data_IF_659906756838
#
_entry.id   IF_659906756838
#
_cell.length_a   1.000
_cell.length_b   1.000
_cell.length_c   1.000
_cell.angle_alpha   90.00
_cell.angle_beta   90.00
_cell.angle_gamma   90.00
#
_symmetry.space_group_name_H-M   'P 1'
#
loop_
_entity.id
_entity.type
_entity.pdbx_description
1 polymer ?
#
# COMPACT_ATOMS: atom_id res chain seq x y z
N UNK A 1 -65.70 -76.04 -34.94
CA UNK A 1 -66.46 -76.61 -36.08
C UNK A 1 -66.09 -75.85 -37.15
N UNK A 2 -66.36 -76.05 -38.24
CA UNK A 2 -66.51 -75.70 -39.51
C UNK A 2 -65.73 -75.19 -40.15
N UNK A 3 -65.17 -74.48 -41.12
CA UNK A 3 -64.92 -74.88 -42.69
C UNK A 3 -65.11 -73.47 -43.33
N UNK A 4 -64.50 -73.70 -44.27
CA UNK A 4 -64.50 -73.69 -45.30
C UNK A 4 -64.97 -72.40 -46.57
N UNK A 5 -64.10 -72.27 -47.34
CA UNK A 5 -64.58 -71.98 -48.91
C UNK A 5 -64.22 -70.25 -49.20
N UNK A 6 -63.21 -70.43 -50.10
CA UNK A 6 -63.13 -70.30 -51.63
C UNK A 6 -62.27 -69.50 -52.27
N UNK A 7 -61.25 -69.33 -52.72
CA UNK A 7 -60.72 -69.42 -54.04
C UNK A 7 -61.22 -69.01 -55.29
N UNK A 8 -60.18 -67.89 -55.78
CA UNK A 8 -60.24 -67.91 -57.55
C UNK A 8 -60.78 -66.66 -57.47
N UNK A 9 -60.10 -65.29 -58.05
CA UNK A 9 -60.08 -65.29 -59.43
C UNK A 9 -58.67 -64.08 -59.68
N UNK A 10 -57.60 -64.55 -60.43
CA UNK A 10 -56.59 -64.68 -61.47
C UNK A 10 -57.10 -63.44 -62.57
N UNK A 11 -56.06 -63.46 -62.74
CA UNK A 11 -55.61 -62.48 -64.12
C UNK A 11 -56.29 -61.05 -64.09
N UNK A 12 -54.80 -60.46 -64.77
CA UNK A 12 -54.34 -59.41 -65.59
C UNK A 12 -54.70 -57.90 -65.37
N UNK A 13 -53.28 -57.55 -65.05
CA UNK A 13 -52.84 -56.46 -66.51
C UNK A 13 -51.37 -56.09 -65.97
N UNK A 14 -50.19 -56.27 -67.18
CA UNK A 14 -48.76 -55.62 -67.25
C UNK A 14 -48.91 -54.02 -67.63
N UNK A 15 -48.22 -53.80 -66.94
CA UNK A 15 -47.61 -52.28 -67.65
C UNK A 15 -47.77 -51.30 -66.93
N UNK A 16 -47.16 -50.58 -66.68
CA UNK A 16 -46.09 -49.62 -67.15
C UNK A 16 -45.14 -49.30 -66.08
N UNK A 17 -44.04 -49.50 -66.02
CA UNK A 17 -42.61 -49.31 -65.91
C UNK A 17 -42.24 -47.46 -66.72
N UNK A 18 -42.29 -46.83 -65.80
CA UNK A 18 -41.92 -45.52 -66.23
C UNK A 18 -41.61 -44.43 -65.37
N UNK A 19 -40.47 -44.06 -65.01
CA UNK A 19 -39.59 -42.79 -64.91
C UNK A 19 -39.87 -42.30 -63.41
N UNK A 20 -38.47 -42.79 -62.84
CA UNK A 20 -38.06 -41.90 -61.34
C UNK A 20 -37.51 -41.63 -62.03
N UNK A 21 -37.99 -39.92 -62.42
CA UNK A 21 -37.47 -38.44 -62.21
C UNK A 21 -36.57 -38.67 -60.95
N UNK A 22 -35.26 -38.35 -61.62
CA UNK A 22 -33.81 -37.61 -60.55
C UNK A 22 -34.55 -36.38 -60.29
N UNK A 23 -35.66 -36.15 -59.78
CA UNK A 23 -35.42 -34.48 -58.47
C UNK A 23 -34.60 -34.67 -58.11
N UNK A 24 -33.64 -33.24 -58.15
CA UNK A 24 -32.47 -32.69 -57.88
C UNK A 24 -32.74 -32.63 -56.43
N UNK A 25 -31.81 -33.49 -55.48
CA UNK A 25 -32.21 -32.62 -54.10
C UNK A 25 -31.38 -31.81 -53.62
N UNK A 26 -32.91 -31.14 -53.25
CA UNK A 26 -32.98 -29.42 -52.64
C UNK A 26 -32.33 -29.54 -51.54
N UNK A 27 -31.06 -29.16 -51.95
CA UNK A 27 -30.39 -28.28 -50.61
C UNK A 27 -30.67 -27.60 -49.57
N UNK A 28 -30.95 -27.89 -48.84
CA UNK A 28 -31.52 -27.25 -47.69
C UNK A 28 -31.27 -26.19 -47.24
N UNK A 29 -31.67 -25.11 -47.15
CA UNK A 29 -31.23 -23.67 -46.95
C UNK A 29 -29.93 -24.15 -45.75
N UNK A 30 -28.72 -23.88 -46.22
CA UNK A 30 -28.11 -23.71 -44.70
C UNK A 30 -28.33 -22.85 -43.80
N UNK A 31 -28.94 -23.41 -42.74
CA UNK A 31 -29.17 -22.71 -41.22
C UNK A 31 -27.93 -21.94 -41.08
N UNK A 32 -28.28 -20.69 -41.35
CA UNK A 32 -26.78 -20.03 -40.30
C UNK A 32 -26.89 -19.26 -38.97
N UNK A 33 -26.46 -20.00 -38.61
CA UNK A 33 -26.49 -19.91 -37.22
C UNK A 33 -26.31 -18.65 -36.37
N UNK A 34 -26.81 -18.24 -35.36
CA UNK A 34 -25.84 -17.02 -34.32
C UNK A 34 -25.33 -17.46 -33.44
N UNK A 35 -23.91 -16.49 -33.16
CA UNK A 35 -22.64 -17.22 -32.16
C UNK A 35 -22.77 -15.63 -31.61
N UNK A 36 -22.86 -15.75 -30.16
CA UNK A 36 -22.22 -14.74 -29.04
C UNK A 36 -20.29 -14.77 -29.36
N UNK A 37 -20.42 -13.65 -30.04
CA UNK A 37 -18.82 -12.73 -30.00
C UNK A 37 -18.32 -12.80 -29.24
N UNK A 38 -17.07 -12.89 -28.97
CA UNK A 38 -16.16 -12.22 -27.74
C UNK A 38 -14.88 -11.78 -28.63
N UNK A 39 -14.91 -10.62 -28.33
CA UNK A 39 -13.75 -9.53 -28.74
C UNK A 39 -12.40 -9.70 -27.98
N UNK A 40 -11.19 -10.33 -28.51
CA UNK A 40 -10.05 -10.05 -27.90
C UNK A 40 -9.43 -9.18 -27.52
N UNK A 41 -9.58 -8.72 -26.27
CA UNK A 41 -8.87 -7.88 -25.91
C UNK A 41 -7.15 -7.90 -25.80
N UNK A 42 -6.61 -6.71 -24.37
CA UNK A 42 -5.09 -6.82 -24.71
C UNK A 42 -4.91 -7.93 -23.84
N UNK A 43 -3.70 -8.63 -24.02
CA UNK A 43 -2.93 -9.32 -23.11
C UNK A 43 -3.26 -9.54 -21.71
N UNK A 44 -3.40 -10.43 -21.27
CA UNK A 44 -4.07 -10.94 -19.73
C UNK A 44 -2.35 -10.31 -19.06
N UNK A 45 -2.83 -9.30 -18.67
CA UNK A 45 -1.49 -8.67 -17.95
C UNK A 45 -1.73 -9.59 -16.44
N UNK A 46 0.41 -9.51 -16.36
CA UNK A 46 0.87 -10.81 -15.43
C UNK A 46 0.41 -10.86 -14.10
N UNK A 47 0.78 -12.05 -13.18
CA UNK A 47 0.29 -12.77 -12.42
C UNK A 47 0.15 -11.24 -11.45
N UNK A 48 -1.23 -11.09 -10.53
CA UNK A 48 -1.48 -9.94 -9.81
C UNK A 48 -2.09 -10.91 -8.33
N UNK A 49 -1.81 -10.38 -7.37
CA UNK A 49 -2.97 -10.73 -6.26
C UNK A 49 -3.43 -9.46 -5.53
N UNK A 50 -4.69 -9.59 -4.94
CA UNK A 50 -5.26 -8.78 -4.39
C UNK A 50 -4.59 -8.86 -2.73
N UNK A 51 -4.47 -8.32 -2.21
CA UNK A 51 -4.16 -8.23 -1.04
C UNK A 51 -4.18 -7.00 -0.18
N UNK A 52 -5.15 -7.21 1.19
CA UNK A 52 -6.04 -6.18 1.99
C UNK A 52 -4.70 -5.68 2.97
N UNK A 53 -4.86 -4.11 3.17
CA UNK A 53 -4.27 -3.18 3.90
C UNK A 53 -4.46 -2.49 4.38
N UNK A 54 -4.31 -1.28 5.02
CA UNK A 54 -4.46 0.06 5.72
C UNK A 54 -3.71 1.07 5.33
N UNK A 55 -4.58 2.22 5.22
CA UNK A 55 -3.84 3.37 5.01
C UNK A 55 -3.44 3.96 6.34
N UNK A 56 -2.00 4.34 5.90
CA UNK A 56 -1.08 4.73 6.96
C UNK A 56 -0.57 6.10 6.64
N UNK A 57 -0.35 7.18 7.71
CA UNK A 57 0.79 8.45 7.42
C UNK A 57 2.03 7.43 7.35
N UNK A 58 3.14 8.13 6.65
CA UNK A 58 3.96 8.22 5.87
C UNK A 58 4.86 8.19 7.27
N UNK A 59 4.95 9.76 8.04
CA UNK A 59 5.45 9.78 9.12
C UNK A 59 3.99 10.07 10.35
N UNK A 60 3.97 9.22 11.37
CA UNK A 60 2.83 9.19 12.84
C UNK A 60 4.11 9.43 13.75
N UNK A 61 3.68 10.69 14.85
CA UNK A 61 4.64 10.86 16.21
C UNK A 61 3.44 10.84 17.43
N UNK A 62 3.81 10.50 18.39
CA UNK A 62 3.06 10.32 19.29
C UNK A 62 3.97 11.38 20.65
N UNK A 63 2.89 12.57 20.92
CA UNK A 63 3.85 13.47 21.69
C UNK A 63 3.78 13.36 22.37
N UNK A 64 4.57 13.79 23.73
CA UNK A 64 4.49 13.52 25.03
C UNK A 64 5.78 14.80 25.74
N UNK A 65 5.29 15.07 26.83
CA UNK A 65 6.03 16.01 27.28
C UNK A 65 7.32 15.41 28.07
N UNK A 66 8.56 15.84 28.13
CA UNK A 66 9.77 15.27 28.75
C UNK A 66 9.80 15.41 30.08
N UNK A 67 8.60 16.48 30.81
CA UNK A 67 9.08 16.85 32.23
C UNK A 67 7.30 16.43 32.54
N UNK A 68 7.38 16.06 33.96
CA UNK A 68 5.76 16.21 34.87
C UNK A 68 5.61 17.78 35.10
N UNK A 69 4.09 17.68 35.15
CA UNK A 69 3.61 19.15 35.50
C UNK A 69 2.03 19.07 35.15
N UNK A 70 1.21 20.39 35.41
CA UNK A 70 -0.12 20.61 35.24
C UNK A 70 -0.29 21.68 34.02
N UNK A 71 -1.44 20.78 32.99
CA UNK A 71 -1.33 21.53 32.01
C UNK A 71 -1.84 23.02 32.01
N UNK A 72 -1.59 24.28 31.19
CA UNK A 72 -1.91 24.89 31.56
C UNK A 72 -3.10 25.68 30.26
N UNK A 73 -2.41 25.09 28.93
CA UNK A 73 -3.56 25.40 28.14
C UNK A 73 -3.68 24.15 26.98
N UNK A 74 -3.93 24.02 25.94
CA UNK A 74 -4.17 23.37 24.67
C UNK A 74 -5.07 23.83 23.75
N UNK A 75 -3.73 23.84 22.49
CA UNK A 75 -3.85 25.18 21.46
C UNK A 75 -4.86 24.13 20.26
N UNK A 76 -4.90 22.95 20.49
CA UNK A 76 -5.09 22.38 19.04
C UNK A 76 -6.32 21.37 19.81
N UNK A 77 -7.07 20.79 18.43
CA UNK A 77 -8.50 19.73 18.79
C UNK A 77 -8.09 18.64 17.65
N UNK A 78 -8.53 17.40 18.15
CA UNK A 78 -8.56 16.73 17.12
C UNK A 78 -8.97 17.05 15.47
N UNK A 79 -8.23 16.43 14.41
CA UNK A 79 -8.35 17.43 13.17
C UNK A 79 -7.70 18.45 12.98
N UNK A 80 -7.27 19.19 13.35
CA UNK A 80 -6.73 20.33 13.46
C UNK A 80 -5.08 20.18 12.53
N UNK A 81 -5.17 21.02 11.75
CA UNK A 81 -3.87 21.18 10.90
C UNK A 81 -2.78 21.99 11.79
N UNK A 82 -1.28 21.29 11.87
CA UNK A 82 -0.82 21.77 12.76
C UNK A 82 0.88 22.12 11.81
N UNK A 83 1.29 23.14 11.95
CA UNK A 83 2.46 23.51 11.32
C UNK A 83 3.90 22.75 12.15
N UNK A 84 5.40 22.38 11.44
CA UNK A 84 6.50 22.63 12.11
C UNK A 84 6.73 23.66 13.21
N UNK A 85 7.11 23.37 14.27
CA UNK A 85 7.17 24.20 15.35
C UNK A 85 5.59 24.71 15.91
N UNK A 86 4.36 24.94 15.40
CA UNK A 86 3.66 25.25 16.10
C UNK A 86 3.35 24.63 17.73
N UNK A 87 3.08 25.46 18.27
CA UNK A 87 2.82 25.21 20.18
C UNK A 87 1.62 23.99 20.01
N UNK A 88 1.44 23.41 20.52
CA UNK A 88 0.24 22.82 20.80
C UNK A 88 -0.15 22.55 22.11
N UNK A 89 0.53 22.17 23.39
CA UNK A 89 0.10 22.41 24.70
C UNK A 89 1.57 23.37 25.33
N UNK A 90 1.12 23.39 26.35
CA UNK A 90 2.01 24.17 27.03
C UNK A 90 1.80 23.51 28.80
N UNK A 91 3.11 23.34 29.24
CA UNK A 91 2.49 23.61 31.41
C UNK A 91 2.11 24.89 31.76
N UNK A 92 1.98 24.96 33.35
CA UNK A 92 1.81 26.02 34.07
C UNK A 92 4.05 26.24 34.15
N UNK A 93 4.25 27.46 33.61
CA UNK A 93 6.00 27.72 34.33
C UNK A 93 6.25 27.89 35.17
N UNK A 94 5.23 28.55 35.79
CA UNK A 94 5.50 29.08 37.40
C UNK A 94 6.64 28.52 38.32
N UNK A 95 7.05 27.25 38.09
CA UNK A 95 8.05 26.67 39.32
C UNK A 95 9.15 26.64 38.95
N UNK A 96 9.04 26.68 37.00
CA UNK A 96 10.33 26.40 36.06
C UNK A 96 11.04 27.68 36.05
N UNK A 97 10.08 28.54 35.82
CA UNK A 97 10.76 30.22 36.15
C UNK A 97 11.19 30.19 37.29
N UNK A 98 11.11 29.85 38.38
CA UNK A 98 11.41 30.05 39.69
C UNK A 98 12.71 29.28 40.12
N UNK A 99 12.70 28.03 39.37
CA UNK A 99 14.02 27.17 39.41
C UNK A 99 15.11 27.70 38.54
N UNK A 100 14.85 28.20 37.23
CA UNK A 100 15.33 29.41 36.64
C UNK A 100 16.30 30.38 37.03
N UNK A 101 14.88 31.45 38.04
CA UNK A 101 15.83 32.18 38.83
C UNK A 101 16.59 32.16 39.75
N UNK A 102 16.49 30.96 40.87
CA UNK A 102 17.34 30.40 41.80
C UNK A 102 18.67 29.72 41.31
N UNK A 103 18.73 29.22 40.03
CA UNK A 103 20.06 28.79 39.64
C UNK A 103 20.82 30.18 38.52
N UNK A 104 20.10 31.02 38.03
CA UNK A 104 20.82 32.36 37.96
C UNK A 104 21.05 33.29 38.91
N UNK A 105 20.72 32.96 39.91
CA UNK A 105 21.10 33.58 41.34
C UNK A 105 22.59 33.01 41.59
N UNK A 106 22.58 31.57 41.71
CA UNK A 106 23.52 30.84 42.40
C UNK A 106 25.08 30.91 41.10
N UNK A 107 24.49 31.30 39.73
CA UNK A 107 25.45 31.33 39.01
C UNK A 107 26.64 32.56 39.08
N UNK A 108 25.27 33.93 39.59
CA UNK A 108 26.17 35.29 39.42
C UNK A 108 26.79 34.97 40.98
N UNK A 109 26.48 34.41 41.61
CA UNK A 109 27.61 33.62 43.19
C UNK A 109 28.71 33.56 42.82
N UNK A 110 29.05 32.05 42.28
CA UNK A 110 29.79 31.74 41.64
C UNK A 110 30.72 32.38 40.68
N UNK A 111 30.28 33.08 40.36
CA UNK A 111 30.97 34.05 38.80
C UNK A 111 32.17 35.00 39.33
N UNK A 112 31.11 35.69 40.92
CA UNK A 112 31.69 36.96 41.81
C UNK A 112 33.08 36.10 42.72
N UNK A 113 32.65 34.59 43.22
CA UNK A 113 33.69 33.94 43.61
C UNK A 113 34.94 33.81 42.86
N UNK A 114 34.45 33.13 41.16
CA UNK A 114 35.46 32.86 40.47
C UNK A 114 36.34 34.14 40.09
N UNK A 115 35.70 35.28 40.01
CA UNK A 115 35.93 36.63 40.09
C UNK A 115 37.14 37.28 40.91
N UNK A 116 36.63 37.01 41.97
CA UNK A 116 38.09 37.24 43.50
C UNK A 116 39.13 36.57 43.14
N UNK A 117 38.91 35.12 43.33
CA UNK A 117 39.80 34.19 43.18
C UNK A 117 40.87 34.42 41.89
N UNK A 118 40.61 34.95 40.84
CA UNK A 118 41.46 35.38 39.61
C UNK A 118 42.15 36.27 40.19
N UNK A 119 41.56 37.44 40.59
CA UNK A 119 42.30 38.74 40.72
C UNK A 119 43.02 38.27 42.47
N UNK A 120 42.74 37.49 42.92
CA UNK A 120 43.63 36.90 43.79
C UNK A 120 44.90 36.45 43.56
N UNK A 121 44.75 35.34 42.53
CA UNK A 121 45.74 34.62 41.82
C UNK A 121 46.77 35.62 41.11
N UNK A 122 46.05 36.55 40.10
CA UNK A 122 47.07 37.36 39.70
C UNK A 122 47.70 38.28 40.57
N UNK A 123 47.50 39.02 41.59
CA UNK A 123 48.25 39.71 42.74
C UNK A 123 49.19 38.56 43.45
N UNK A 124 49.00 37.42 43.52
CA UNK A 124 49.83 36.39 44.24
C UNK A 124 51.31 36.58 43.00
N UNK A 125 50.74 36.42 42.38
CA UNK A 125 51.74 36.07 40.55
C UNK A 125 52.54 37.42 40.55
N UNK A 126 52.50 38.76 40.75
CA UNK A 126 53.08 40.11 40.63
C UNK A 126 53.52 39.86 41.85
N UNK A 127 53.50 39.60 43.06
CA UNK A 127 53.97 39.72 43.91
C UNK A 127 55.12 38.81 44.42
N UNK A 128 54.89 37.17 44.15
CA UNK A 128 55.84 36.20 43.50
C UNK A 128 56.90 36.94 42.51
N UNK A 129 56.47 37.36 41.80
CA UNK A 129 57.48 38.42 40.88
C UNK A 129 58.72 39.41 41.17
N UNK A 130 58.09 39.78 41.99
CA UNK A 130 58.66 40.43 43.07
C UNK A 130 59.86 40.12 44.47
N UNK A 131 59.27 39.24 44.45
CA UNK A 131 59.98 37.95 45.64
C UNK A 131 59.48 38.41 46.87
N UNK A 132 58.32 39.23 47.29
CA UNK A 132 57.68 39.23 48.34
C UNK A 132 57.11 38.16 48.59
N UNK A 133 56.21 36.67 48.03
CA UNK A 133 55.66 35.57 48.81
C UNK A 133 56.92 34.63 48.47
N UNK A 134 56.59 33.71 49.41
CA UNK A 134 56.56 32.48 48.70
C UNK A 134 55.78 31.63 48.21
N UNK A 135 56.65 30.56 46.90
CA UNK A 135 55.50 29.79 46.28
C UNK A 135 54.58 28.63 46.39
N UNK A 136 54.43 28.42 47.70
CA UNK A 136 53.57 28.03 48.83
C UNK A 136 52.27 28.91 48.53
N UNK A 137 52.20 30.21 48.39
CA UNK A 137 51.05 31.19 48.42
C UNK A 137 50.32 30.86 47.04
N UNK A 138 51.43 30.96 46.07
CA UNK A 138 51.11 31.01 44.45
C UNK A 138 50.78 29.39 44.57
N UNK A 139 50.63 28.51 45.12
CA UNK A 139 50.13 27.19 44.76
C UNK A 139 48.73 26.88 45.15
N UNK A 140 48.69 27.81 46.84
CA UNK A 140 47.19 27.60 47.24
C UNK A 140 46.43 28.66 46.71
N UNK A 141 46.76 29.73 46.11
CA UNK A 141 46.12 30.84 45.13
C UNK A 141 45.48 30.05 43.47
N UNK A 142 46.43 29.39 43.00
CA UNK A 142 46.09 28.30 42.01
C UNK A 142 44.84 27.09 42.57
N UNK A 143 45.21 26.73 43.97
CA UNK A 143 44.19 25.58 44.17
C UNK A 143 42.80 25.99 44.37
N UNK A 144 42.90 27.47 44.47
CA UNK A 144 41.67 27.85 45.06
C UNK A 144 41.38 28.72 43.92
N UNK A 145 41.80 29.26 42.66
CA UNK A 145 41.28 29.47 41.78
C UNK A 145 40.46 28.09 40.61
N UNK A 146 41.36 27.04 40.60
CA UNK A 146 40.77 26.27 40.30
C UNK A 146 39.41 25.39 41.24
N UNK A 147 39.55 25.65 42.01
CA UNK A 147 38.54 24.99 42.56
C UNK A 147 36.78 26.53 42.14
N UNK A 148 37.19 27.39 42.03
CA UNK A 148 36.48 28.94 41.78
C UNK A 148 35.80 28.41 40.51
N UNK A 149 36.99 28.15 39.67
CA UNK A 149 36.61 27.53 38.21
C UNK A 149 36.08 26.74 37.76
N UNK A 150 35.95 25.43 38.84
CA UNK A 150 35.19 24.39 38.73
C UNK A 150 33.76 24.62 39.08
N UNK A 151 33.44 25.43 40.15
CA UNK A 151 31.66 25.40 41.18
C UNK A 151 31.18 26.68 40.29
N UNK A 152 31.81 27.65 39.73
CA UNK A 152 31.48 28.19 38.35
C UNK A 152 31.28 27.54 36.86
N UNK A 153 31.58 26.45 37.09
CA UNK A 153 31.31 25.53 35.71
C UNK A 153 30.00 24.25 36.21
N UNK A 154 29.99 23.72 37.15
CA UNK A 154 28.69 23.62 37.72
C UNK A 154 27.58 24.16 37.57
N UNK A 155 27.64 25.63 38.51
CA UNK A 155 26.48 26.74 38.23
C UNK A 155 25.95 26.74 36.88
N UNK A 156 27.20 26.55 35.61
CA UNK A 156 26.79 26.88 34.73
C UNK A 156 25.59 25.80 34.33
N UNK A 157 26.31 24.39 34.64
CA UNK A 157 25.36 23.68 34.01
C UNK A 157 24.12 23.42 34.56
N UNK A 158 24.11 23.42 36.02
CA UNK A 158 22.79 23.24 36.50
C UNK A 158 21.81 24.44 35.82
N UNK A 159 22.41 25.76 35.61
CA UNK A 159 21.52 26.53 34.84
C UNK A 159 21.08 26.06 33.36
N UNK A 160 21.82 25.56 33.12
CA UNK A 160 21.59 24.94 31.47
C UNK A 160 20.08 23.93 31.58
N UNK A 161 20.36 22.92 32.46
CA UNK A 161 19.47 21.87 32.60
C UNK A 161 18.18 22.47 33.25
N UNK A 162 17.81 23.54 34.28
CA UNK A 162 16.71 24.05 34.50
C UNK A 162 16.08 25.24 32.91
N UNK A 163 16.74 25.49 32.90
CA UNK A 163 16.52 26.53 30.92
C UNK A 163 15.82 25.17 30.67
N UNK A 164 16.70 23.91 30.17
CA UNK A 164 15.65 23.15 29.09
C UNK A 164 14.71 22.40 29.95
N UNK A 165 14.65 22.34 31.39
CA UNK A 165 12.95 21.69 31.32
C UNK A 165 12.53 23.03 31.54
N UNK A 166 12.42 24.19 31.41
CA UNK A 166 11.13 25.43 31.37
C UNK A 166 11.48 25.34 29.76
N UNK A 167 11.98 25.09 28.84
CA UNK A 167 11.70 25.72 27.25
C UNK A 167 10.92 24.12 27.23
N UNK A 168 11.04 22.78 28.13
CA UNK A 168 10.16 21.81 27.36
C UNK A 168 8.66 22.09 28.28
N UNK A 169 8.37 22.75 29.02
CA UNK A 169 7.20 23.12 29.43
C UNK A 169 6.13 23.31 28.03
N UNK A 170 6.93 23.67 26.95
CA UNK A 170 6.22 24.19 25.60
C UNK A 170 6.49 23.01 24.63
N UNK A 171 4.90 22.22 24.65
CA UNK A 171 4.89 21.24 23.50
C UNK A 171 4.42 21.73 22.50
N UNK A 172 5.40 21.23 20.93
CA UNK A 172 5.27 21.59 19.50
C UNK A 172 5.11 20.66 19.12
N UNK A 173 4.86 20.49 17.56
CA UNK A 173 4.75 19.86 16.17
C UNK A 173 5.99 19.79 15.76
N UNK A 174 6.22 18.42 15.57
CA UNK A 174 7.82 18.13 15.12
C UNK A 174 7.81 18.26 13.34
N UNK A 175 6.60 18.14 12.79
CA UNK A 175 6.63 18.27 11.57
C UNK A 175 5.09 18.68 11.41
N UNK A 176 4.89 19.29 9.85
CA UNK A 176 3.55 19.54 9.61
C UNK A 176 2.28 18.52 9.17
N UNK A 177 1.37 18.11 10.08
CA UNK A 177 0.33 17.37 9.94
C UNK A 177 -1.06 17.73 10.63
N UNK A 178 -1.41 16.88 11.01
CA UNK A 178 -2.60 17.03 11.77
C UNK A 178 -2.95 15.78 13.02
N UNK A 179 -3.44 16.79 13.41
CA UNK A 179 -3.89 15.83 15.10
C UNK A 179 -4.82 14.58 14.75
N UNK A 180 -4.64 13.57 15.17
CA UNK A 180 -5.37 12.13 15.21
C UNK A 180 -5.58 12.40 16.16
N UNK A 181 -5.35 12.26 17.57
CA UNK A 181 -5.68 11.77 18.83
C UNK A 181 -5.41 13.44 19.81
N UNK A 182 -6.50 13.56 20.86
CA UNK A 182 -5.74 14.38 22.37
C UNK A 182 -5.99 13.61 23.03
N UNK A 183 -4.97 13.12 24.09
CA UNK A 183 -5.56 12.15 25.02
C UNK A 183 -5.18 13.16 26.52
N UNK A 184 -5.38 14.31 26.47
CA UNK A 184 -5.30 15.51 27.59
C UNK A 184 -6.26 16.75 27.79
N UNK A 185 -6.57 17.18 29.13
CA UNK A 185 -6.98 18.23 29.27
C UNK A 185 -6.92 19.83 29.89
N UNK A 186 -6.83 20.89 29.76
CA UNK A 186 -6.85 21.89 30.66
C UNK A 186 -6.79 21.38 31.45
N UNK A 187 -5.58 21.95 32.47
CA UNK A 187 -5.32 21.61 34.40
C UNK A 187 -5.53 20.45 34.78
N UNK A 188 -4.96 19.33 34.14
CA UNK A 188 -4.74 18.16 34.25
C UNK A 188 -3.61 17.68 34.64
N UNK A 189 -2.98 17.33 35.20
CA UNK A 189 -1.66 17.08 35.84
C UNK A 189 -1.19 15.65 35.41
N UNK A 190 -0.02 15.92 34.25
CA UNK A 190 0.59 14.77 33.66
C UNK A 190 1.82 14.27 34.03
N UNK A 191 2.41 12.71 33.80
CA UNK A 191 3.65 12.36 33.77
C UNK A 191 4.40 12.28 32.58
N UNK A 192 5.60 12.65 32.92
CA UNK A 192 6.68 12.58 32.03
C UNK A 192 6.46 11.32 30.93
N UNK A 193 6.50 11.14 29.53
CA UNK A 193 6.48 10.47 28.44
C UNK A 193 5.28 9.84 28.43
N UNK A 194 4.11 10.47 28.83
CA UNK A 194 2.78 9.74 28.53
C UNK A 194 2.55 10.69 27.40
N UNK A 195 2.37 9.70 26.48
CA UNK A 195 1.77 10.12 25.06
C UNK A 195 0.11 11.10 25.10
N UNK A 196 0.00 12.42 24.62
CA UNK A 196 -1.03 12.70 24.94
C UNK A 196 -1.67 13.54 23.72
N UNK A 197 -0.92 13.32 22.74
CA UNK A 197 -1.02 13.73 21.08
C UNK A 197 -0.47 13.09 20.11
N UNK A 198 -0.79 12.43 19.10
CA UNK A 198 -1.06 11.88 17.98
C UNK A 198 -0.95 12.60 16.50
N UNK A 199 0.43 13.20 16.30
CA UNK A 199 0.73 14.09 14.69
C UNK A 199 0.48 12.89 13.72
N UNK A 200 -0.26 13.02 12.59
CA UNK A 200 0.14 12.53 11.49
C UNK A 200 0.40 13.30 10.21
N UNK A 201 1.29 12.90 9.69
CA UNK A 201 1.95 14.01 8.72
C UNK A 201 1.00 13.89 7.41
N UNK A 202 0.87 15.43 7.09
CA UNK A 202 0.22 15.18 5.55
C UNK A 202 0.95 15.13 4.19
N UNK A 203 1.97 14.87 4.49
CA UNK A 203 3.19 15.07 3.38
C UNK A 203 3.31 13.82 2.34
N UNK A 204 2.83 12.63 3.03
CA UNK A 204 2.71 11.22 2.30
C UNK A 204 1.70 10.64 2.86
N UNK A 205 0.97 9.51 2.37
CA UNK A 205 0.28 8.64 2.79
C UNK A 205 1.13 6.96 2.37
N UNK A 206 0.63 6.26 3.30
CA UNK A 206 1.25 5.21 2.74
C UNK A 206 0.00 3.75 2.97
N UNK A 207 0.56 2.60 2.46
CA UNK A 207 -0.46 1.73 2.82
C UNK A 207 0.28 0.33 3.59
N UNK A 208 -0.19 -0.07 4.50
CA UNK A 208 0.54 -1.02 4.94
C UNK A 208 -0.11 -2.49 4.90
N UNK A 209 0.17 -3.51 3.64
CA UNK A 209 -0.19 -4.64 3.30
C UNK A 209 0.40 -5.59 3.94
N UNK A 210 -0.87 -6.56 4.21
CA UNK A 210 -0.27 -7.81 4.87
C UNK A 210 -0.42 -9.00 3.78
N UNK A 211 0.75 -9.59 3.20
CA UNK A 211 0.88 -10.12 2.19
C UNK A 211 1.71 -11.50 3.06
N UNK A 212 0.49 -12.40 2.44
CA UNK A 212 0.91 -14.09 2.72
C UNK A 212 2.43 -14.31 2.41
N UNK A 213 2.82 -14.99 3.29
CA UNK A 213 4.61 -15.65 2.64
C UNK A 213 4.87 -16.28 1.86
N UNK A 214 3.71 -17.03 1.82
CA UNK A 214 3.71 -17.88 0.20
C UNK A 214 4.30 -16.88 -1.02
N UNK A 215 3.95 -15.79 -1.21
CA UNK A 215 3.76 -14.81 -2.59
C UNK A 215 5.48 -13.86 -2.14
N UNK A 216 5.51 -13.67 -0.89
CA UNK A 216 6.50 -12.31 -0.23
C UNK A 216 7.79 -12.64 -1.30
N UNK A 217 8.36 -13.76 -1.61
CA UNK A 217 9.08 -14.12 -2.66
C UNK A 217 9.55 -13.15 -4.02
N UNK A 218 8.20 -13.69 -4.46
CA UNK A 218 7.94 -12.71 -5.87
C UNK A 218 7.59 -11.43 -5.75
N UNK A 219 8.13 -11.12 -4.88
CA UNK A 219 7.83 -9.22 -4.99
C UNK A 219 9.09 -8.60 -4.49
N UNK A 220 8.92 -7.39 -5.07
CA UNK A 220 9.92 -6.61 -4.66
C UNK A 220 10.05 -5.24 -4.35
N UNK A 221 11.07 -4.82 -4.09
CA UNK A 221 10.79 -3.33 -3.46
C UNK A 221 11.37 -2.75 -4.70
N UNK A 222 10.21 -1.65 -5.10
CA UNK A 222 10.15 -0.50 -6.34
C UNK A 222 8.83 -1.36 -7.17
N UNK A 223 8.28 -2.04 -7.05
CA UNK A 223 7.66 -2.54 -7.73
C UNK A 223 6.05 -1.67 -7.96
N UNK A 224 5.59 -1.36 -8.86
CA UNK A 224 4.43 -0.90 -8.99
C UNK A 224 2.99 -1.47 -8.47
N UNK A 225 2.23 -1.12 -7.60
CA UNK A 225 1.17 -1.33 -6.93
C UNK A 225 -0.07 -0.19 -7.66
N UNK A 226 -0.83 -1.10 -7.71
CA UNK A 226 -2.56 0.25 -7.51
C UNK A 226 -3.55 -0.50 -6.69
N UNK A 227 -4.27 0.44 -5.78
CA UNK A 227 -4.57 0.93 -4.64
C UNK A 227 -6.13 0.84 -4.86
N UNK A 228 -6.64 0.30 -4.34
CA UNK A 228 -8.02 0.91 -4.38
C UNK A 228 -8.74 1.21 -3.10
N UNK A 229 -9.45 2.00 -2.50
CA UNK A 229 -9.91 2.20 -1.23
C UNK A 229 -11.66 2.14 -1.80
N UNK A 230 -12.32 1.50 -0.99
CA UNK A 230 -13.74 1.08 -1.48
C UNK A 230 -14.54 2.42 -0.92
N UNK A 231 -13.81 3.26 -0.12
CA UNK A 231 -14.69 4.43 0.36
C UNK A 231 -14.99 5.49 -0.26
N UNK A 232 -14.09 5.80 -1.24
CA UNK A 232 -13.46 6.70 -2.05
C UNK A 232 -13.63 6.56 -3.53
N UNK A 233 -14.44 6.88 -4.06
CA UNK A 233 -15.05 6.19 -5.42
C UNK A 233 -14.16 6.66 -6.57
N UNK A 234 -13.86 5.69 -7.40
CA UNK A 234 -12.76 6.10 -8.50
C UNK A 234 -10.82 6.14 -7.86
N UNK A 235 -10.88 5.42 -6.99
CA UNK A 235 -9.28 5.64 -6.32
C UNK A 235 -8.95 3.93 -7.11
N UNK A 236 -8.23 4.71 -7.98
CA UNK A 236 -7.38 3.48 -8.75
C UNK A 236 -6.05 3.97 -8.41
N UNK A 237 -5.55 4.71 -7.37
CA UNK A 237 -4.68 5.33 -6.72
C UNK A 237 -2.85 4.49 -6.87
N UNK A 238 -2.01 5.14 -7.85
CA UNK A 238 -0.72 4.58 -8.13
C UNK A 238 0.02 4.44 -6.88
N UNK A 239 0.68 3.17 -6.52
CA UNK A 239 1.51 3.34 -5.44
C UNK A 239 2.98 2.57 -5.60
N UNK A 240 3.94 2.67 -5.02
CA UNK A 240 4.94 1.31 -5.31
C UNK A 240 5.01 1.21 -3.62
N UNK A 241 6.09 0.12 -3.89
CA UNK A 241 6.17 -1.02 -3.21
C UNK A 241 7.58 -0.25 -2.23
N UNK A 242 7.82 0.34 -0.68
CA UNK A 242 8.79 1.13 -0.52
C UNK A 242 9.66 0.05 0.43
N UNK A 243 9.28 -1.01 1.19
CA UNK A 243 9.57 -1.07 2.17
C UNK A 243 8.93 -2.78 2.52
N UNK A 244 9.41 -3.69 2.40
CA UNK A 244 9.39 -5.77 2.59
C UNK A 244 9.85 -5.99 4.37
N UNK A 245 8.79 -6.28 5.26
CA UNK A 245 9.24 -6.61 6.25
C UNK A 245 10.17 -7.73 6.11
N UNK A 246 10.99 -8.48 7.03
CA UNK A 246 11.80 -9.57 7.57
C UNK A 246 11.02 -10.43 8.02
N UNK A 247 10.25 -10.05 8.44
CA UNK A 247 9.73 -11.12 10.10
C UNK A 247 8.02 -11.50 9.35
N UNK A 248 7.72 -12.48 9.45
CA UNK A 248 6.59 -13.05 9.18
C UNK A 248 5.51 -12.64 10.64
N UNK A 249 4.90 -12.22 10.33
CA UNK A 249 3.90 -12.06 12.00
C UNK A 249 2.80 -13.14 12.18
N UNK A 250 2.01 -13.09 13.28
CA UNK A 250 1.21 -13.99 13.65
C UNK A 250 0.51 -14.94 12.56
N UNK A 251 0.18 -13.98 11.64
CA UNK A 251 -0.95 -14.68 10.72
C UNK A 251 -0.07 -14.82 9.67
N UNK A 252 1.03 -15.68 9.74
CA UNK A 252 1.46 -15.96 8.43
C UNK A 252 1.97 -15.12 7.43
N UNK A 253 1.92 -13.58 7.83
CA UNK A 253 1.93 -12.37 6.68
C UNK A 253 3.13 -11.71 6.98
N UNK A 254 3.47 -11.24 5.75
CA UNK A 254 4.72 -9.81 6.06
C UNK A 254 4.16 -8.70 5.88
N UNK A 255 4.29 -7.78 6.66
CA UNK A 255 4.04 -6.74 6.20
C UNK A 255 4.87 -5.76 5.09
N UNK A 256 4.01 -4.95 4.17
CA UNK A 256 4.97 -4.64 3.10
C UNK A 256 3.92 -3.11 2.70
N UNK A 257 5.02 -2.12 3.01
CA UNK A 257 4.93 -0.87 2.88
C UNK A 257 5.01 -0.34 1.33
N UNK A 258 3.98 0.24 0.62
CA UNK A 258 3.37 0.67 -0.32
C UNK A 258 2.99 2.34 -0.15
N UNK A 259 3.91 3.44 -0.78
CA UNK A 259 3.89 4.35 -0.83
C UNK A 259 3.12 4.69 -2.05
N UNK A 260 2.32 5.89 -1.57
CA UNK A 260 0.95 6.33 -2.92
C UNK A 260 1.94 7.55 -3.20
N UNK A 261 1.80 7.03 -4.75
CA UNK A 261 2.31 8.34 -6.11
C UNK A 261 1.67 10.03 -5.81
N UNK A 262 0.32 9.33 -5.62
CA UNK A 262 -0.63 10.48 -5.60
C UNK A 262 -1.50 10.93 -4.55
N UNK A 263 -1.57 12.36 -3.99
CA UNK A 263 -2.25 12.59 -3.32
C UNK A 263 -4.00 12.65 -3.86
N UNK A 264 -4.45 12.12 -2.93
CA UNK A 264 -6.80 12.32 -2.94
C UNK A 264 -6.52 12.67 -2.05
N UNK A 265 -7.37 13.43 -2.39
CA UNK A 265 -8.82 14.38 -0.85
C UNK A 265 -9.26 13.30 -0.39
N UNK A 266 -9.76 13.08 0.60
CA UNK A 266 -11.06 11.89 1.43
C UNK A 266 -9.87 10.59 1.35
N UNK A 267 -8.54 10.90 1.61
CA UNK A 267 -8.01 9.60 1.79
C UNK A 267 -7.46 9.35 3.37
N UNK A 268 -8.04 9.17 4.49
CA UNK A 268 -7.91 9.29 5.54
C UNK A 268 -6.60 7.81 6.26
N UNK A 269 -5.91 8.11 6.95
CA UNK A 269 -5.39 6.92 7.84
C UNK A 269 -6.00 6.48 8.36
N UNK A 270 -6.04 4.96 8.68
CA UNK A 270 -7.16 3.78 9.25
C UNK A 270 -7.91 3.42 8.11
N UNK A 271 -8.06 4.32 7.26
CA UNK A 271 -8.98 3.44 6.19
C UNK A 271 -8.74 2.40 5.39
N UNK A 272 -9.27 1.14 5.24
CA UNK A 272 -9.21 0.05 4.90
C UNK A 272 -8.55 0.00 3.11
N UNK A 273 -8.23 -0.43 2.82
CA UNK A 273 -7.43 -0.75 1.34
C UNK A 273 -7.15 -1.87 0.21
N UNK A 274 -7.22 -1.88 -0.42
CA UNK A 274 -7.09 -3.17 -1.77
C UNK A 274 -6.08 -2.58 -2.47
N UNK A 275 -4.93 -3.43 -2.31
CA UNK A 275 -3.77 -3.48 -2.95
C UNK A 275 -3.86 -4.65 -4.14
N UNK A 276 -3.76 -4.12 -5.76
CA UNK A 276 -3.33 -5.03 -6.63
C UNK A 276 -1.77 -5.30 -6.68
N UNK A 277 -0.94 -6.50 -6.41
CA UNK A 277 0.56 -6.82 -6.79
C UNK A 277 0.71 -7.43 -7.28
N UNK A 278 1.95 -6.56 -8.38
CA UNK A 278 2.22 -7.85 -9.47
C UNK A 278 3.53 -8.79 -8.88
N UNK A 279 3.20 -9.57 -9.45
CA UNK A 279 4.35 -10.90 -8.53
C UNK A 279 5.42 -11.36 -9.96
N UNK A 280 6.30 -10.91 -9.59
CA UNK A 280 7.34 -11.81 -10.44
C UNK A 280 8.16 -12.68 -10.56
N UNK A 281 8.63 -13.32 -11.63
CA UNK A 281 8.76 -14.45 -11.61
C UNK A 281 7.93 -16.13 -11.71
N UNK A 282 6.93 -15.67 -11.78
CA UNK A 282 5.48 -16.01 -12.61
C UNK A 282 6.05 -16.46 -14.01
N UNK A 283 5.95 -17.80 -14.55
CA UNK A 283 5.54 -17.88 -16.01
C UNK A 283 4.72 -16.39 -16.58
N UNK A 284 5.48 -15.14 -17.22
CA UNK A 284 3.98 -14.64 -17.90
C UNK A 284 3.07 -15.22 -18.83
N UNK A 285 2.11 -15.28 -18.05
CA UNK A 285 0.83 -15.80 -19.10
C UNK A 285 1.08 -15.17 -20.23
N UNK A 286 1.94 -15.28 -21.24
CA UNK A 286 1.82 -14.44 -22.56
C UNK A 286 0.98 -14.72 -23.42
N UNK A 287 -0.52 -14.35 -23.07
CA UNK A 287 -1.46 -14.63 -23.65
C UNK A 287 -2.49 -14.07 -23.70
N UNK A 288 -3.63 -13.98 -24.33
CA UNK A 288 -5.37 -13.34 -24.05
C UNK A 288 -5.94 -14.02 -23.37
N UNK A 289 -7.16 -13.27 -22.15
CA UNK A 289 -7.55 -14.39 -21.51
C UNK A 289 -8.62 -14.48 -22.61
N UNK A 290 -9.75 -15.48 -22.48
CA UNK A 290 -10.19 -16.24 -23.66
C UNK A 290 -11.30 -17.05 -22.26
N UNK A 291 -12.72 -16.59 -22.51
CA UNK A 291 -14.04 -17.42 -21.92
C UNK A 291 -13.47 -18.70 -21.69
N UNK A 292 -13.89 -19.75 -21.14
CA UNK A 292 -13.81 -21.23 -20.95
C UNK A 292 -15.05 -21.83 -21.92
N UNK A 293 -15.62 -20.89 -21.85
CA UNK A 293 -17.08 -21.12 -23.15
C UNK A 293 -16.78 -21.26 -24.40
N UNK A 294 -15.57 -20.67 -24.67
CA UNK A 294 -15.14 -20.17 -26.31
C UNK A 294 -14.39 -21.79 -26.40
N UNK A 295 -13.96 -22.38 -25.64
CA UNK A 295 -12.60 -23.44 -26.21
C UNK A 295 -13.65 -24.65 -26.06
N UNK A 296 -13.27 -25.15 -27.36
CA UNK A 296 -13.61 -26.82 -27.24
C UNK A 296 -12.25 -27.45 -27.45
N UNK A 297 -12.38 -28.38 -26.27
CA UNK A 297 -11.77 -29.97 -26.11
C UNK A 297 -10.89 -30.45 -27.11
N UNK A 298 -9.81 -30.20 -27.41
CA UNK A 298 -9.01 -31.05 -28.39
C UNK A 298 -8.36 -32.27 -28.51
N UNK A 299 -8.40 -33.18 -29.61
CA UNK A 299 -8.00 -34.83 -28.94
C UNK A 299 -6.64 -35.06 -28.44
N UNK A 300 -5.96 -33.80 -28.02
CA UNK A 300 -4.81 -34.36 -26.95
C UNK A 300 -5.02 -33.63 -25.79
N UNK A 301 -4.35 -34.05 -24.69
CA UNK A 301 -4.43 -33.40 -23.29
C UNK A 301 -3.49 -32.29 -23.40
N UNK A 302 -3.92 -31.27 -22.19
CA UNK A 302 -4.08 -30.19 -22.90
C UNK A 302 -3.96 -28.97 -24.23
N UNK A 303 -4.37 -29.32 -25.10
CA UNK A 303 -4.74 -28.73 -26.27
C UNK A 303 -6.51 -28.73 -26.27
N UNK A 304 -6.67 -27.75 -26.63
CA UNK A 304 -7.97 -26.86 -26.92
C UNK A 304 -8.02 -26.47 -28.56
N UNK A 305 -9.15 -26.02 -28.68
CA UNK A 305 -9.55 -25.55 -30.20
C UNK A 305 -10.44 -23.74 -29.86
N UNK A 306 -10.03 -22.99 -31.00
CA UNK A 306 -11.32 -21.80 -30.60
C UNK A 306 -11.76 -21.80 -31.95
N UNK A 307 -13.05 -21.16 -32.32
CA UNK A 307 -13.37 -20.81 -33.40
C UNK A 307 -13.37 -19.55 -33.96
N UNK A 308 -12.25 -18.77 -34.23
CA UNK A 308 -12.18 -17.82 -35.08
C UNK A 308 -13.54 -17.47 -35.60
N UNK A 309 -13.69 -15.90 -35.56
CA UNK A 309 -15.02 -15.32 -36.53
C UNK A 309 -14.34 -14.23 -37.94
N UNK A 310 -14.20 -14.91 -38.88
CA UNK A 310 -14.01 -13.75 -39.98
C UNK A 310 -14.83 -13.22 -40.78
N UNK A 311 -15.01 -11.69 -40.33
CA UNK A 311 -15.78 -10.88 -40.75
C UNK A 311 -16.10 -10.63 -42.27
N UNK A 312 -14.86 -10.80 -43.42
CA UNK A 312 -15.45 -10.51 -44.72
C UNK A 312 -15.96 -12.28 -45.38
N UNK A 313 -15.90 -13.14 -44.76
CA UNK A 313 -16.48 -14.53 -45.58
C UNK A 313 -17.45 -14.97 -44.06
N UNK A 314 -17.82 -13.85 -43.31
CA UNK A 314 -18.89 -14.64 -42.31
C UNK A 314 -18.51 -16.24 -42.15
N UNK A 315 -17.53 -16.46 -42.23
CA UNK A 315 -17.09 -18.34 -41.60
C UNK A 315 -16.77 -18.39 -40.60
N UNK A 316 -16.47 -19.17 -39.72
CA UNK A 316 -15.82 -19.70 -38.66
C UNK A 316 -14.49 -20.61 -39.38
N UNK A 317 -13.16 -20.14 -38.36
CA UNK A 317 -12.17 -21.08 -38.70
C UNK A 317 -11.64 -21.57 -37.52
N UNK A 318 -11.32 -22.98 -36.99
CA UNK A 318 -10.76 -24.27 -36.28
C UNK A 318 -9.64 -23.51 -36.18
N UNK A 319 -8.90 -23.00 -34.75
CA UNK A 319 -7.82 -22.61 -34.23
C UNK A 319 -7.21 -23.47 -33.16
N UNK A 320 -6.27 -24.42 -33.48
CA UNK A 320 -5.70 -24.80 -32.47
C UNK A 320 -4.97 -23.67 -31.38
N UNK A 321 -5.09 -23.89 -29.82
CA UNK A 321 -4.86 -22.76 -29.00
C UNK A 321 -4.16 -23.40 -27.95
N UNK A 322 -3.26 -23.15 -27.64
CA UNK A 322 -2.63 -23.75 -25.71
C UNK A 322 -2.56 -22.81 -25.04
N UNK A 323 -3.25 -23.87 -24.40
CA UNK A 323 -4.06 -22.51 -22.52
C UNK A 323 -2.59 -22.41 -22.05
N UNK A 324 -2.24 -21.70 -21.13
CA UNK A 324 -1.59 -21.15 -20.01
C UNK A 324 -1.76 -22.00 -18.80
N UNK A 325 -0.90 -21.97 -17.19
CA UNK A 325 -1.38 -22.52 -16.51
C UNK A 325 -2.50 -21.28 -14.97
N UNK A 326 -3.74 -21.70 -15.53
CA UNK A 326 -4.83 -21.34 -14.29
C UNK A 326 -6.13 -20.64 -15.16
N UNK A 327 -7.01 -21.49 -14.44
CA UNK A 327 -8.55 -20.51 -14.86
C UNK A 327 -8.83 -19.56 -13.58
N UNK A 328 -9.53 -18.52 -13.98
CA UNK A 328 -9.65 -17.35 -13.12
C UNK A 328 -10.38 -16.85 -13.89
N UNK A 329 -11.71 -16.38 -12.78
CA UNK A 329 -13.37 -16.13 -13.07
C UNK A 329 -13.55 -16.72 -14.42
N UNK A 330 -13.39 -17.77 -14.61
CA UNK A 330 -13.83 -18.41 -15.96
C UNK A 330 -13.56 -17.96 -16.98
N UNK A 331 -12.37 -17.63 -17.10
CA UNK A 331 -10.97 -17.04 -17.86
C UNK A 331 -10.03 -17.76 -18.33
N UNK A 332 -9.48 -18.43 -19.07
CA UNK A 332 -8.14 -18.90 -18.83
C UNK A 332 -6.85 -18.17 -19.77
N UNK A 333 -6.21 -18.06 -19.74
CA UNK A 333 -4.88 -17.22 -20.40
C UNK A 333 -4.68 -18.19 -21.76
N UNK A 334 -4.52 -17.70 -23.33
CA UNK A 334 -4.43 -18.28 -24.09
C UNK A 334 -3.20 -18.01 -24.74
N UNK A 335 -1.54 -18.69 -24.62
CA UNK A 335 -0.66 -18.04 -25.08
C UNK A 335 -0.10 -18.01 -26.72
N UNK A 336 -0.33 -19.18 -27.53
CA UNK A 336 -0.72 -19.72 -28.81
C UNK A 336 -2.40 -19.69 -29.71
N UNK A 337 -2.24 -19.07 -30.93
CA UNK A 337 -3.27 -19.32 -31.39
C UNK A 337 -4.31 -18.02 -31.58
N UNK A 338 -4.47 -17.41 -31.24
CA UNK A 338 -5.65 -16.11 -30.61
C UNK A 338 -4.57 -14.66 -30.53
N UNK A 339 -5.06 -13.86 -31.51
CA UNK A 339 -4.46 -12.10 -30.95
C UNK A 339 -5.26 -11.05 -31.00
N UNK A 340 -4.94 -10.12 -30.61
CA UNK A 340 -5.23 -8.71 -29.93
C UNK A 340 -6.20 -8.95 -31.41
N UNK A 341 -7.91 -8.63 -31.24
CA UNK A 341 -8.81 -7.51 -32.17
C UNK A 341 -9.26 -9.25 -32.68
N UNK A 342 -8.94 -10.50 -32.58
CA UNK A 342 -9.65 -11.47 -33.00
C UNK A 342 -11.32 -11.57 -32.57
N UNK A 343 -12.12 -12.31 -32.93
CA UNK A 343 -13.56 -12.66 -32.40
C UNK A 343 -13.45 -14.28 -32.12
N UNK A 344 -14.07 -14.42 -31.28
CA UNK A 344 -14.33 -15.17 -30.74
C UNK A 344 -15.75 -15.90 -30.81
N UNK A 345 -16.00 -17.42 -31.04
CA UNK A 345 -17.16 -17.84 -30.96
C UNK A 345 -16.98 -18.08 -29.22
N UNK A 346 -18.14 -17.25 -28.66
CA UNK A 346 -18.06 -17.56 -27.14
C UNK A 346 -18.99 -18.60 -26.41
N UNK A 347 -19.89 -18.64 -27.11
CA UNK A 347 -20.69 -20.05 -26.41
C UNK A 347 -20.89 -21.18 -27.59
N UNK A 348 -21.60 -21.93 -27.38
CA UNK A 348 -21.68 -23.64 -27.87
C UNK A 348 -20.85 -23.82 -29.17
N UNK A 349 -19.53 -23.74 -28.62
CA UNK A 349 -18.33 -24.83 -29.20
C UNK A 349 -18.63 -25.54 -30.21
N UNK A 350 -19.07 -26.48 -28.88
CA UNK A 350 -19.08 -28.09 -29.51
C UNK A 350 -20.25 -28.43 -30.89
N UNK A 351 -20.74 -27.11 -31.12
CA UNK A 351 -22.06 -27.56 -32.36
C UNK A 351 -21.83 -26.94 -33.61
N UNK A 352 -20.99 -25.93 -33.26
CA UNK A 352 -19.74 -25.30 -34.72
C UNK A 352 -18.74 -26.52 -35.27
N UNK A 353 -18.84 -26.10 -36.66
CA UNK A 353 -17.62 -26.45 -37.46
C UNK A 353 -16.94 -26.11 -37.94
N UNK A 354 -15.44 -26.02 -38.31
CA UNK A 354 -14.35 -25.40 -39.45
C UNK A 354 -15.25 -24.92 -40.75
N UNK A 355 -15.12 -23.63 -41.02
CA UNK A 355 -15.85 -23.29 -42.51
C UNK A 355 -16.91 -23.13 -42.39
N UNK A 356 -17.83 -23.51 -41.36
CA UNK A 356 -19.46 -23.25 -40.88
C UNK A 356 -20.09 -21.67 -41.00
N UNK A 357 -20.34 -21.02 -41.81
CA UNK A 357 -21.38 -19.67 -41.95
C UNK A 357 -22.62 -19.21 -40.82
N UNK A 358 -21.87 -17.97 -40.59
CA UNK A 358 -22.26 -18.14 -38.78
C UNK A 358 -22.94 -16.43 -38.90
N UNK A 359 -23.71 -16.30 -38.05
CA UNK A 359 -23.96 -14.38 -37.78
C UNK A 359 -23.76 -13.98 -36.59
N UNK A 360 -23.26 -13.24 -35.96
CA UNK A 360 -23.42 -12.82 -34.80
C UNK A 360 -24.39 -12.42 -34.07
N UNK A 361 -24.66 -12.36 -32.82
CA UNK A 361 -25.82 -12.28 -32.18
C UNK A 361 -25.81 -10.61 -32.16
N UNK A 362 -27.20 -10.10 -32.37
CA UNK A 362 -27.21 -8.62 -32.59
C UNK A 362 -26.76 -7.62 -33.46
N UNK A 363 -26.31 -8.45 -34.70
CA UNK A 363 -26.25 -7.81 -36.19
C UNK A 363 -27.73 -8.25 -36.70
#
# INVERSE_FOLDING_TARGET
MKTTFVLAVLAGTIGILAACDDAPEATAPERIRAIKAYYVSEPAGGDFRRVSGTITAANTSALSFAISGKVATVAVKPGDRVKTGQVIATLDPKRFDLSVNAEKSQLSSAQANYSDKKSELDRQRQLFKKGWVAKAAIDRAVAAFDSAAGELNLARSRLGSVEKDRADTILRAPFDGVIATRDVEPFEEIASGKALFLVNSEAALEVDLSVPDSIISRISVGAPVTVRVSTVPGCGCSGRITEIGTASGSANTVPVKVALLEKRSGLLPGMSAEASVTLSGGETTRGFLVPLTAIAPGDKEAQGYVFKFDADSKALSRVPVRGGNGVRDNYIAIAEGVGAGDILAAAGVSFLRDGQRVKLLGE
#
